data_IF_887169468816
#
_entry.id   IF_887169468816
#
_cell.length_a   1.000
_cell.length_b   1.000
_cell.length_c   1.000
_cell.angle_alpha   90.00
_cell.angle_beta   90.00
_cell.angle_gamma   90.00
#
_symmetry.space_group_name_H-M   'P 1'
#
loop_
_entity.id
_entity.type
_entity.pdbx_description
1 polymer ?
#
# COMPACT_ATOMS: atom_id res chain seq x y z
N UNK A 1 25.76 23.02 -37.99
CA UNK A 1 25.15 21.68 -38.76
C UNK A 1 24.55 20.73 -37.56
N UNK A 2 24.76 21.02 -35.86
CA UNK A 2 24.39 20.23 -34.52
C UNK A 2 23.23 20.46 -34.04
N UNK A 3 22.86 21.55 -34.60
CA UNK A 3 21.05 21.69 -33.59
C UNK A 3 20.04 20.98 -34.59
N UNK A 4 20.30 20.11 -35.58
CA UNK A 4 18.93 19.77 -36.21
C UNK A 4 18.42 18.53 -35.71
N UNK A 5 19.86 17.73 -35.30
CA UNK A 5 19.83 16.19 -34.70
C UNK A 5 19.53 16.06 -33.51
N UNK A 6 19.45 17.02 -32.74
CA UNK A 6 18.82 16.93 -31.04
C UNK A 6 18.17 17.54 -30.82
N UNK A 7 16.76 18.47 -31.87
CA UNK A 7 15.40 18.25 -31.97
C UNK A 7 14.83 17.28 -32.11
N UNK A 8 15.46 16.69 -33.47
CA UNK A 8 14.76 15.42 -33.62
C UNK A 8 14.45 14.15 -32.16
N UNK A 9 15.98 14.05 -31.39
CA UNK A 9 15.74 13.43 -30.45
C UNK A 9 14.70 13.64 -29.03
N UNK A 10 14.89 14.27 -29.19
CA UNK A 10 13.89 15.12 -27.95
C UNK A 10 12.43 15.01 -28.25
N UNK A 11 11.90 15.03 -29.53
CA UNK A 11 10.81 14.34 -30.26
C UNK A 11 10.28 13.48 -30.25
N UNK A 12 11.50 12.18 -30.38
CA UNK A 12 11.42 10.96 -29.99
C UNK A 12 11.41 10.35 -28.48
N UNK A 13 11.77 10.72 -27.75
CA UNK A 13 11.26 10.30 -26.67
C UNK A 13 10.40 11.38 -25.88
N UNK A 14 9.84 12.42 -26.20
CA UNK A 14 8.23 12.96 -25.87
C UNK A 14 7.24 12.06 -26.15
N UNK A 15 7.11 11.82 -27.61
CA UNK A 15 6.26 11.01 -28.39
C UNK A 15 6.20 9.26 -27.21
N UNK A 16 7.68 8.80 -27.09
CA UNK A 16 7.65 7.57 -25.94
C UNK A 16 6.82 7.48 -24.33
N UNK A 17 7.34 8.80 -23.44
CA UNK A 17 6.91 9.17 -22.59
C UNK A 17 5.04 9.38 -22.46
N UNK A 18 4.49 10.48 -23.62
CA UNK A 18 3.33 10.48 -23.86
C UNK A 18 2.55 9.03 -24.41
N UNK A 19 3.42 8.31 -24.93
CA UNK A 19 2.44 6.79 -25.14
C UNK A 19 2.21 5.83 -23.73
N UNK A 20 3.41 6.25 -22.95
CA UNK A 20 3.05 5.42 -21.86
C UNK A 20 2.08 5.53 -20.90
N UNK A 21 2.39 7.35 -21.25
CA UNK A 21 1.11 7.61 -19.91
C UNK A 21 -0.51 7.62 -20.90
N UNK A 22 -0.04 7.90 -22.18
CA UNK A 22 -1.71 7.43 -22.62
C UNK A 22 -2.08 5.81 -22.86
N UNK A 23 -1.23 4.54 -22.58
CA UNK A 23 -1.58 3.23 -22.59
C UNK A 23 -2.51 2.94 -21.10
N UNK A 24 -2.26 4.24 -19.96
CA UNK A 24 -3.23 4.11 -19.03
C UNK A 24 -4.02 4.57 -19.19
N UNK A 25 -4.83 4.83 -20.07
CA UNK A 25 -5.75 6.34 -20.46
C UNK A 25 -6.92 5.46 -21.33
N UNK A 26 -7.21 4.46 -22.25
CA UNK A 26 -7.96 3.72 -22.85
C UNK A 26 -9.16 3.44 -21.68
N UNK A 27 -9.19 3.16 -20.56
CA UNK A 27 -10.16 2.71 -19.08
C UNK A 27 -11.63 3.25 -19.59
N UNK A 28 -11.73 4.09 -19.97
CA UNK A 28 -13.08 5.09 -20.24
C UNK A 28 -13.91 4.85 -21.10
N UNK A 29 -14.34 3.60 -21.28
CA UNK A 29 -15.31 2.55 -21.90
C UNK A 29 -15.36 1.18 -21.69
N UNK A 30 -15.17 0.55 -20.07
CA UNK A 30 -15.50 -0.43 -19.78
C UNK A 30 -16.49 -0.60 -19.35
N UNK A 31 -17.06 -1.75 -19.44
CA UNK A 31 -18.07 -1.78 -18.19
C UNK A 31 -18.16 -2.51 -16.92
N UNK A 32 -19.31 -1.61 -16.46
CA UNK A 32 -18.83 -1.26 -14.89
C UNK A 32 -18.70 -2.54 -13.89
N UNK A 33 -18.79 -3.53 -14.69
CA UNK A 33 -18.27 -5.20 -14.07
C UNK A 33 -16.83 -4.76 -14.12
N UNK A 34 -15.71 -4.17 -14.90
CA UNK A 34 -14.09 -4.15 -14.75
C UNK A 34 -13.61 -2.93 -13.70
N UNK A 35 -14.37 -1.37 -13.61
CA UNK A 35 -13.98 -0.67 -12.91
C UNK A 35 -14.14 -1.06 -11.27
N UNK A 36 -15.36 -1.94 -10.69
CA UNK A 36 -15.23 -2.62 -9.11
C UNK A 36 -13.90 -3.84 -9.51
N UNK A 37 -13.71 -4.51 -10.49
CA UNK A 37 -12.53 -5.15 -10.58
C UNK A 37 -10.75 -5.08 -10.66
N UNK A 38 -11.39 -3.55 -10.88
CA UNK A 38 -9.79 -2.95 -10.72
C UNK A 38 -9.69 -2.38 -9.33
N UNK A 39 -10.66 -1.80 -8.89
CA UNK A 39 -11.08 -1.43 -7.51
C UNK A 39 -10.38 -2.13 -6.47
N UNK A 40 -10.76 -3.69 -6.86
CA UNK A 40 -10.91 -4.87 -6.05
C UNK A 40 -9.29 -5.19 -6.46
N UNK A 41 -8.76 -5.22 -7.49
CA UNK A 41 -7.60 -5.50 -7.77
C UNK A 41 -6.35 -4.74 -7.27
N UNK A 42 -6.86 -3.80 -7.02
CA UNK A 42 -6.08 -2.18 -6.23
C UNK A 42 -5.84 -2.43 -5.25
N UNK A 43 -7.01 -3.06 -4.48
CA UNK A 43 -7.39 -3.18 -2.56
C UNK A 43 -6.46 -4.67 -2.82
N UNK A 44 -6.54 -5.20 -3.11
CA UNK A 44 -6.16 -6.74 -3.15
C UNK A 44 -4.60 -6.96 -2.69
N UNK A 45 -3.65 -5.94 -3.44
CA UNK A 45 -2.11 -5.67 -2.92
C UNK A 45 -2.35 -5.06 -1.74
N UNK A 46 -2.83 -4.45 -1.21
CA UNK A 46 -3.34 -3.59 0.23
C UNK A 46 -3.66 -4.51 1.57
N UNK A 47 -4.61 -5.61 0.66
CA UNK A 47 -5.16 -6.75 1.77
C UNK A 47 -4.01 -7.46 2.12
N UNK A 48 -3.45 -8.32 0.65
CA UNK A 48 -2.46 -8.89 1.39
C UNK A 48 -1.57 -8.74 1.79
N UNK A 49 -0.60 -7.66 1.77
CA UNK A 49 0.17 -7.33 2.68
C UNK A 49 0.16 -7.14 4.29
N UNK A 50 -1.19 -6.41 4.16
CA UNK A 50 -2.18 -6.84 5.66
C UNK A 50 -1.87 -8.32 6.04
N UNK A 51 -2.60 -9.02 5.24
CA UNK A 51 -2.79 -10.74 5.45
C UNK A 51 -1.41 -11.28 5.88
N UNK A 52 -0.40 -10.84 5.46
CA UNK A 52 1.33 -11.52 5.81
C UNK A 52 1.96 -10.45 7.21
N UNK A 53 1.39 -9.50 7.21
CA UNK A 53 1.69 -9.07 9.04
C UNK A 53 0.78 -9.56 9.71
N UNK A 54 -0.22 -9.55 9.52
CA UNK A 54 -1.38 -10.54 10.40
C UNK A 54 -0.62 -11.39 10.80
N UNK A 55 -0.05 -12.54 9.29
CA UNK A 55 0.07 -13.97 10.14
C UNK A 55 1.15 -14.10 10.48
N UNK A 56 2.12 -13.18 10.30
CA UNK A 56 3.45 -12.85 11.40
C UNK A 56 2.90 -12.78 12.63
N UNK A 57 2.47 -11.90 12.87
CA UNK A 57 1.81 -11.72 14.58
C UNK A 57 1.38 -12.92 15.02
N UNK A 58 0.25 -13.44 14.51
CA UNK A 58 -0.59 -14.92 15.03
C UNK A 58 0.68 -15.38 15.28
N UNK A 59 1.61 -16.07 14.76
CA UNK A 59 2.70 -16.94 15.00
C UNK A 59 3.54 -16.31 16.08
N UNK A 60 3.84 -15.35 15.85
CA UNK A 60 4.31 -14.27 16.78
C UNK A 60 3.45 -14.51 18.98
N UNK A 61 2.38 -14.28 18.57
CA UNK A 61 1.36 -14.51 19.81
C UNK A 61 1.69 -15.65 19.92
N UNK A 62 1.31 -17.25 19.16
CA UNK A 62 1.38 -18.24 19.67
C UNK A 62 2.84 -18.81 20.24
N UNK A 63 3.98 -18.01 19.73
CA UNK A 63 5.05 -18.77 20.36
C UNK A 63 5.55 -18.20 21.31
N UNK A 64 4.85 -16.38 21.73
CA UNK A 64 5.30 -16.20 22.98
C UNK A 64 4.72 -16.38 24.56
N UNK A 65 3.59 -17.20 24.56
CA UNK A 65 3.17 -18.36 25.67
C UNK A 65 4.11 -19.65 25.75
N UNK A 66 4.48 -19.95 25.13
CA UNK A 66 4.99 -21.40 24.35
C UNK A 66 6.33 -20.88 25.56
N UNK A 67 7.11 -20.06 24.69
CA UNK A 67 8.75 -19.37 25.18
C UNK A 67 8.52 -19.48 26.74
N UNK A 68 7.41 -18.91 27.57
CA UNK A 68 7.25 -18.52 28.81
C UNK A 68 6.86 -20.11 29.27
N UNK A 69 6.11 -20.95 29.04
CA UNK A 69 6.50 -22.39 30.05
C UNK A 69 7.72 -23.10 29.97
N UNK A 70 7.88 -22.74 28.61
CA UNK A 70 9.99 -23.62 28.62
C UNK A 70 10.27 -22.99 29.78
N UNK A 71 10.33 -21.61 29.84
CA UNK A 71 11.25 -20.56 30.54
C UNK A 71 10.63 -20.90 32.06
N UNK A 72 9.50 -20.98 32.22
CA UNK A 72 8.65 -21.67 34.12
C UNK A 72 9.64 -22.97 34.19
N UNK A 73 9.38 -24.40 33.09
CA UNK A 73 9.90 -25.30 33.55
C UNK A 73 11.57 -25.50 33.49
N UNK A 74 12.06 -24.61 32.74
CA UNK A 74 13.68 -24.49 33.34
C UNK A 74 14.15 -23.65 34.47
N UNK A 75 13.21 -22.95 34.80
CA UNK A 75 13.38 -22.17 36.43
C UNK A 75 12.64 -23.56 37.44
N UNK A 76 12.09 -24.45 37.28
CA UNK A 76 11.78 -25.46 37.99
C UNK A 76 12.65 -26.72 38.37
N UNK A 77 13.46 -26.63 36.83
CA UNK A 77 14.48 -27.93 36.58
C UNK A 77 15.82 -27.06 37.16
N UNK A 78 16.56 -27.79 37.64
CA UNK A 78 18.13 -27.14 37.98
C UNK A 78 19.16 -27.55 36.83
N UNK A 79 18.96 -27.00 35.45
CA UNK A 79 19.37 -27.35 34.37
C UNK A 79 20.72 -26.58 34.33
N UNK A 80 21.64 -26.52 33.05
CA UNK A 80 22.14 -25.46 33.15
C UNK A 80 22.11 -24.21 32.43
N UNK A 81 22.85 -23.28 33.06
CA UNK A 81 22.44 -21.57 32.94
C UNK A 81 22.12 -20.89 31.88
N UNK A 82 22.87 -21.50 30.63
CA UNK A 82 23.24 -21.65 29.49
C UNK A 82 22.15 -21.63 28.39
N UNK A 83 21.19 -22.74 28.93
CA UNK A 83 19.86 -22.65 28.10
C UNK A 83 18.57 -21.70 29.05
N UNK A 84 18.71 -20.91 29.69
CA UNK A 84 17.94 -19.94 30.67
C UNK A 84 18.54 -19.03 29.67
N UNK A 85 19.39 -18.56 29.61
CA UNK A 85 19.91 -17.24 28.84
C UNK A 85 19.47 -16.75 27.32
N UNK A 86 19.27 -18.55 26.52
CA UNK A 86 19.13 -18.61 25.32
C UNK A 86 17.54 -18.25 25.42
N UNK A 87 16.26 -18.97 26.17
CA UNK A 87 15.28 -18.59 26.07
C UNK A 87 14.61 -16.98 26.57
N UNK A 88 15.26 -16.65 27.20
CA UNK A 88 15.19 -15.34 27.94
C UNK A 88 15.19 -13.99 26.84
N UNK A 89 16.76 -14.94 25.70
CA UNK A 89 17.23 -13.67 24.72
C UNK A 89 15.98 -13.55 23.75
N UNK A 90 15.41 -15.15 23.18
CA UNK A 90 14.72 -15.19 22.60
C UNK A 90 13.31 -14.54 22.62
N UNK A 91 12.96 -14.86 24.06
CA UNK A 91 11.63 -13.72 24.41
C UNK A 91 11.53 -12.38 23.91
N UNK A 92 13.28 -11.51 24.33
CA UNK A 92 13.37 -10.46 24.31
C UNK A 92 13.38 -10.28 22.87
N UNK A 93 13.62 -10.92 21.80
CA UNK A 93 13.68 -11.05 20.49
C UNK A 93 12.32 -10.83 19.60
N UNK A 94 11.57 -11.97 20.27
CA UNK A 94 10.30 -11.80 19.78
C UNK A 94 9.38 -10.46 20.02
N UNK A 95 9.66 -10.19 21.25
CA UNK A 95 9.06 -8.70 21.92
C UNK A 95 9.47 -7.63 20.98
N UNK A 96 10.40 -7.73 20.93
CA UNK A 96 11.16 -6.46 20.14
C UNK A 96 10.29 -6.90 18.46
N UNK A 97 10.60 -7.81 17.60
CA UNK A 97 10.19 -8.34 16.25
C UNK A 97 8.29 -8.03 16.55
N UNK A 98 7.69 -8.27 17.24
CA UNK A 98 6.53 -7.59 17.83
C UNK A 98 6.24 -6.11 17.36
N UNK A 99 6.91 -5.60 18.31
CA UNK A 99 6.84 -3.83 18.29
C UNK A 99 7.19 -3.74 16.63
N UNK A 100 8.16 -4.04 16.51
CA UNK A 100 8.84 -3.65 14.66
C UNK A 100 8.00 -4.02 13.53
N UNK A 101 7.36 -5.13 13.94
CA UNK A 101 6.28 -5.61 12.74
C UNK A 101 5.12 -4.87 12.67
N UNK A 102 4.59 -4.01 13.93
CA UNK A 102 3.62 -2.76 13.95
C UNK A 102 4.11 -1.90 13.92
N UNK A 103 5.10 -1.29 14.17
CA UNK A 103 5.83 -0.06 13.60
C UNK A 103 5.47 0.01 12.25
N UNK A 104 6.64 -1.07 11.50
CA UNK A 104 6.68 -1.23 10.34
C UNK A 104 5.52 -1.34 9.67
N UNK A 105 3.98 -2.08 9.87
CA UNK A 105 2.90 -2.47 9.13
C UNK A 105 2.30 -0.82 9.53
N UNK A 106 2.00 -0.02 10.38
CA UNK A 106 2.12 1.44 10.33
C UNK A 106 2.29 2.56 9.38
N UNK A 107 3.72 1.89 9.17
CA UNK A 107 4.16 3.15 7.72
C UNK A 107 4.06 2.47 7.01
N UNK A 108 4.69 0.95 6.43
CA UNK A 108 3.29 0.83 5.11
C UNK A 108 2.54 1.08 4.73
N UNK A 109 1.42 0.84 5.21
CA UNK A 109 0.16 1.42 5.46
C UNK A 109 -0.23 2.36 5.55
N UNK A 110 0.34 3.78 6.14
CA UNK A 110 0.47 4.87 5.92
C UNK A 110 1.09 5.29 4.36
N UNK A 111 2.31 4.64 4.24
CA UNK A 111 2.86 5.16 2.36
C UNK A 111 1.90 4.39 1.58
N UNK A 112 1.03 3.68 1.76
CA UNK A 112 0.24 2.69 0.77
C UNK A 112 -1.10 3.53 0.18
N UNK A 113 -1.52 4.25 1.67
CA UNK A 113 -2.60 4.83 2.00
C UNK A 113 -2.66 6.28 1.34
N UNK A 114 -0.91 6.74 1.50
CA UNK A 114 -1.06 8.08 0.76
C UNK A 114 -0.95 7.92 -0.70
N UNK A 115 -0.67 7.46 -1.12
CA UNK A 115 -0.18 6.41 -3.03
C UNK A 115 -2.13 6.59 -3.25
N UNK A 116 -2.57 5.63 -2.13
CA UNK A 116 -3.79 5.15 -2.99
C UNK A 116 -4.72 6.48 -3.03
N UNK A 117 -4.75 7.62 -1.71
CA UNK A 117 -5.18 8.67 -1.77
C UNK A 117 -5.11 9.42 -3.03
N UNK A 118 -3.82 9.55 -3.40
CA UNK A 118 -3.52 10.50 -4.53
C UNK A 118 -4.22 10.21 -5.84
N UNK A 119 -3.90 8.57 -6.21
CA UNK A 119 -4.58 7.95 -7.41
C UNK A 119 -5.82 8.04 -7.31
N UNK A 120 -6.88 8.13 -6.13
CA UNK A 120 -8.05 8.04 -6.23
C UNK A 120 -8.68 9.39 -6.96
N UNK A 121 -8.02 10.29 -6.08
CA UNK A 121 -8.21 11.89 -6.25
C UNK A 121 -7.79 12.19 -7.76
N UNK A 122 -6.94 11.65 -8.12
CA UNK A 122 -6.17 11.85 -10.11
C UNK A 122 -7.47 11.38 -10.66
N UNK A 123 -7.40 10.28 -10.12
CA UNK A 123 -8.44 9.64 -11.47
C UNK A 123 -9.94 10.08 -11.28
N UNK A 124 -10.76 10.87 -9.93
CA UNK A 124 -11.57 11.82 -9.75
C UNK A 124 -11.59 12.75 -10.93
N UNK A 125 -10.90 13.56 -10.52
CA UNK A 125 -10.63 14.49 -10.92
C UNK A 125 -10.44 15.07 -12.25
N UNK A 126 -9.62 13.99 -13.03
CA UNK A 126 -9.75 13.76 -14.47
C UNK A 126 -11.26 13.09 -14.91
N UNK A 127 -11.75 12.49 -14.22
CA UNK A 127 -13.05 12.32 -14.24
C UNK A 127 -14.39 12.78 -14.56
N UNK A 128 -14.09 14.13 -13.28
CA UNK A 128 -14.97 15.50 -13.43
C UNK A 128 -14.49 16.07 -14.78
N UNK A 129 -13.45 16.54 -14.39
CA UNK A 129 -12.87 17.29 -15.98
C UNK A 129 -13.53 16.60 -17.41
N UNK A 130 -13.08 15.64 -17.39
CA UNK A 130 -13.88 15.18 -18.57
C UNK A 130 -15.65 15.33 -19.11
N UNK A 131 -16.57 14.66 -18.07
CA UNK A 131 -17.59 14.72 -17.70
C UNK A 131 -17.65 16.37 -17.74
N UNK A 132 -17.19 17.42 -17.12
CA UNK A 132 -17.55 18.76 -17.46
C UNK A 132 -17.23 18.86 -19.07
N UNK A 133 -16.19 18.27 -19.92
CA UNK A 133 -16.64 18.17 -21.30
C UNK A 133 -17.50 18.17 -21.91
N UNK A 134 -18.15 16.66 -21.54
CA UNK A 134 -19.29 15.82 -22.00
C UNK A 134 -20.72 16.24 -21.56
N UNK A 135 -20.80 17.49 -20.41
CA UNK A 135 -22.00 17.69 -19.78
C UNK A 135 -22.09 19.17 -19.53
N UNK A 136 -22.20 20.01 -20.50
CA UNK A 136 -22.11 21.43 -20.81
C UNK A 136 -23.66 21.84 -20.65
N UNK A 137 -24.37 20.90 -19.56
CA UNK A 137 -25.46 21.34 -18.80
C UNK A 137 -25.39 20.36 -17.56
N UNK A 138 -26.02 20.80 -16.51
CA UNK A 138 -26.11 20.03 -15.31
C UNK A 138 -25.80 19.93 -13.76
N UNK A 139 -24.90 20.00 -13.77
CA UNK A 139 -23.81 19.91 -12.28
C UNK A 139 -22.41 20.66 -11.87
N UNK A 140 -22.87 21.93 -11.21
CA UNK A 140 -21.71 22.77 -11.20
C UNK A 140 -20.83 22.54 -10.31
N UNK A 141 -19.23 22.45 -10.17
CA UNK A 141 -18.34 22.60 -9.67
C UNK A 141 -18.40 23.19 -8.23
N UNK A 142 -19.10 24.09 -8.01
CA UNK A 142 -19.69 24.59 -6.86
C UNK A 142 -20.42 23.52 -5.79
N UNK A 143 -21.27 22.20 -6.10
CA UNK A 143 -21.13 21.58 -5.08
C UNK A 143 -20.47 20.52 -4.35
N UNK A 144 -19.29 19.70 -5.49
CA UNK A 144 -18.36 19.10 -5.07
C UNK A 144 -17.35 20.03 -3.89
N UNK A 145 -17.32 21.01 -4.17
CA UNK A 145 -16.22 21.73 -3.47
C UNK A 145 -17.39 21.97 -1.83
N UNK A 146 -18.65 21.82 -2.09
CA UNK A 146 -19.08 22.26 -0.75
C UNK A 146 -19.52 20.75 -0.40
N UNK A 147 -19.17 19.91 -0.71
CA UNK A 147 -19.20 18.63 -0.21
C UNK A 147 -17.63 18.11 -0.01
N UNK A 148 -16.72 19.13 -0.06
CA UNK A 148 -15.28 18.34 0.36
C UNK A 148 -15.07 19.80 1.47
N UNK A 149 -16.04 20.16 1.67
CA UNK A 149 -15.41 21.13 3.46
C UNK A 149 -16.53 20.66 4.34
N UNK A 150 -17.23 19.52 4.28
CA UNK A 150 -17.42 19.26 5.39
C UNK A 150 -16.55 17.73 5.65
#
# INVERSE_FOLDING_TARGET
NGDIHESSFMFKEGSAILTTYTVGIDDANLPKRKVFSALVRTYIWFFLQAAVYKFAQDILSFVSPQLLRLLIQFISSDEHTWRGHFYTAMLLIVALLQSVLLHQYFHCTFLLGMRLRSTIIAVVYRKTLRLSSSSKKTSTVGEIVNLMSV
#
